data_IF_321506391862
#
_entry.id   IF_321506391862
#
_cell.length_a   1.000
_cell.length_b   1.000
_cell.length_c   1.000
_cell.angle_alpha   90.00
_cell.angle_beta   90.00
_cell.angle_gamma   90.00
#
_symmetry.space_group_name_H-M   'P 1'
#
loop_
_entity.id
_entity.type
_entity.pdbx_description
1 polymer ?
#
# COMPACT_ATOMS: atom_id res chain seq x y z
N UNK A 1 -65.87 17.88 33.52
CA UNK A 1 -65.67 17.97 31.91
C UNK A 1 -64.03 18.03 31.13
N UNK A 2 -63.39 17.00 31.39
CA UNK A 2 -61.97 17.02 31.10
C UNK A 2 -61.82 17.34 29.73
N UNK A 3 -61.01 18.45 29.26
CA UNK A 3 -61.05 18.07 27.86
C UNK A 3 -59.89 17.48 26.94
N UNK A 4 -60.39 16.76 26.21
CA UNK A 4 -59.55 15.30 25.89
C UNK A 4 -58.79 16.17 24.89
N UNK A 5 -57.34 16.65 25.50
CA UNK A 5 -56.49 16.79 24.21
C UNK A 5 -55.62 15.68 23.92
N UNK A 6 -56.23 15.43 22.24
CA UNK A 6 -55.31 14.71 21.28
C UNK A 6 -53.80 15.08 21.53
N UNK A 7 -52.74 14.39 21.97
CA UNK A 7 -51.15 14.40 22.09
C UNK A 7 -51.23 14.21 20.43
N UNK A 8 -51.17 14.57 19.65
CA UNK A 8 -50.19 15.26 18.41
C UNK A 8 -48.72 14.43 18.65
N UNK A 9 -48.48 13.49 19.37
CA UNK A 9 -47.04 12.84 19.36
C UNK A 9 -46.53 13.49 17.48
N UNK A 10 -46.08 13.90 17.34
CA UNK A 10 -44.53 14.22 16.33
C UNK A 10 -44.25 12.80 16.63
N UNK A 11 -44.55 11.94 16.18
CA UNK A 11 -43.64 10.85 16.26
C UNK A 11 -42.50 11.07 15.02
N UNK A 12 -41.31 11.39 15.62
CA UNK A 12 -39.96 11.39 15.06
C UNK A 12 -39.77 10.31 14.73
N UNK A 13 -40.11 9.47 13.23
CA UNK A 13 -40.24 8.49 12.90
C UNK A 13 -38.06 8.66 12.89
N UNK A 14 -37.56 7.44 13.80
CA UNK A 14 -36.29 7.60 13.92
C UNK A 14 -36.40 6.22 12.59
N UNK A 15 -35.91 6.73 11.21
CA UNK A 15 -35.43 5.90 10.36
C UNK A 15 -34.54 5.29 10.61
N UNK A 16 -34.68 4.10 10.77
CA UNK A 16 -33.56 3.25 10.90
C UNK A 16 -32.13 4.03 10.04
N UNK A 17 -31.30 4.22 10.79
CA UNK A 17 -30.14 4.64 9.84
C UNK A 17 -29.78 3.52 9.23
N UNK A 18 -29.89 3.57 7.84
CA UNK A 18 -29.35 2.49 7.21
C UNK A 18 -28.31 2.84 6.48
N UNK A 19 -27.23 1.74 7.00
CA UNK A 19 -25.38 2.29 6.80
C UNK A 19 -25.45 2.04 5.61
N UNK A 20 -24.38 2.74 4.86
CA UNK A 20 -24.31 2.51 3.45
C UNK A 20 -23.12 1.16 3.28
N UNK A 21 -23.60 0.22 2.55
CA UNK A 21 -23.21 -1.29 2.17
C UNK A 21 -22.85 -1.61 0.87
N UNK A 22 -21.27 -1.82 0.59
CA UNK A 22 -20.66 -1.60 -0.84
C UNK A 22 -21.77 -3.78 -1.03
N UNK A 23 -21.99 -3.76 -2.33
CA UNK A 23 -23.01 -5.19 -3.06
C UNK A 23 -21.86 -5.83 -3.24
N UNK A 24 -20.50 -6.00 -3.72
CA UNK A 24 -19.69 -6.65 -4.21
C UNK A 24 -18.39 -6.03 -3.35
N UNK A 25 -17.45 -6.92 -2.74
CA UNK A 25 -15.98 -6.68 -3.00
C UNK A 25 -15.46 -6.72 -4.55
N UNK A 26 -14.28 -5.28 -4.35
CA UNK A 26 -13.25 -5.51 -5.10
C UNK A 26 -12.46 -6.74 -5.70
N UNK A 27 -11.86 -6.82 -6.70
CA UNK A 27 -11.37 -7.71 -7.04
C UNK A 27 -9.90 -7.60 -6.74
N UNK A 28 -9.00 -8.21 -6.88
CA UNK A 28 -7.33 -7.69 -6.73
C UNK A 28 -7.20 -7.91 -8.12
N UNK A 29 -6.88 -6.53 -8.75
CA UNK A 29 -6.03 -6.65 -10.18
C UNK A 29 -4.90 -6.22 -10.14
N UNK A 30 -4.31 -7.04 -11.03
CA UNK A 30 -2.33 -6.04 -11.39
C UNK A 30 -2.34 -5.64 -12.44
N UNK A 31 -2.31 -4.36 -12.11
CA UNK A 31 -2.21 -3.73 -13.89
C UNK A 31 -0.49 -3.31 -13.88
N UNK A 32 -0.14 -2.98 -15.14
CA UNK A 32 1.25 -2.46 -15.47
C UNK A 32 1.46 -1.26 -15.09
N UNK A 33 2.58 -1.11 -14.33
CA UNK A 33 2.78 0.62 -14.11
C UNK A 33 2.47 1.33 -14.96
N UNK A 34 2.06 2.62 -14.95
CA UNK A 34 1.36 3.27 -16.36
C UNK A 34 0.16 3.54 -17.06
N UNK A 35 0.03 2.35 -16.83
CA UNK A 35 -2.06 2.54 -17.37
C UNK A 35 -2.49 2.69 -16.02
N UNK A 36 -3.77 2.76 -16.66
CA UNK A 36 -5.21 2.72 -15.85
C UNK A 36 -5.32 1.74 -15.63
N UNK A 37 -6.70 1.60 -14.94
CA UNK A 37 -7.78 0.90 -14.11
C UNK A 37 -8.72 1.55 -13.53
N UNK A 38 -9.56 0.91 -13.60
CA UNK A 38 -11.07 0.85 -13.42
C UNK A 38 -11.44 0.34 -12.41
N UNK A 39 -12.16 0.86 -11.45
CA UNK A 39 -13.01 0.27 -10.40
C UNK A 39 -14.80 0.61 -10.47
N UNK A 40 -15.68 -0.33 -10.38
CA UNK A 40 -16.87 -0.25 -10.04
C UNK A 40 -17.66 -0.74 -8.86
N UNK A 41 -17.63 0.29 -8.10
CA UNK A 41 -18.38 -0.01 -6.89
C UNK A 41 -19.82 0.08 -6.62
N UNK A 42 -20.91 -0.58 -6.38
CA UNK A 42 -22.17 -0.48 -6.10
C UNK A 42 -22.46 -0.25 -4.36
N UNK A 43 -22.83 0.73 -4.45
CA UNK A 43 -23.37 1.26 -2.74
C UNK A 43 -24.54 1.28 -2.60
N UNK A 44 -25.52 0.32 -1.95
CA UNK A 44 -26.70 1.04 -0.97
C UNK A 44 -26.70 1.36 0.33
N UNK A 45 -28.04 2.36 0.42
CA UNK A 45 -28.27 3.53 1.68
C UNK A 45 -27.22 4.20 1.46
N UNK A 46 -26.44 4.77 0.80
CA UNK A 46 -25.34 5.89 0.65
C UNK A 46 -25.91 7.39 1.38
N UNK A 47 -27.15 7.33 2.05
CA UNK A 47 -27.62 8.50 2.41
C UNK A 47 -26.81 10.11 2.25
N UNK A 48 -25.91 10.36 3.49
CA UNK A 48 -25.29 11.50 3.12
C UNK A 48 -23.87 11.35 3.02
N UNK A 49 -23.18 10.55 2.81
CA UNK A 49 -21.85 10.09 1.92
C UNK A 49 -20.62 9.48 2.73
N UNK A 50 -19.91 8.66 1.91
CA UNK A 50 -18.86 8.25 2.57
C UNK A 50 -17.45 7.87 1.87
N UNK A 51 -16.56 8.21 3.12
CA UNK A 51 -15.26 8.16 2.28
C UNK A 51 -14.30 6.73 1.94
N UNK A 52 -14.03 6.48 0.64
CA UNK A 52 -13.72 5.18 0.86
C UNK A 52 -12.14 4.99 0.54
N UNK A 53 -11.28 4.43 0.93
CA UNK A 53 -9.86 4.13 0.86
C UNK A 53 -9.71 3.08 0.07
N UNK A 54 -8.63 2.60 -0.94
CA UNK A 54 -8.26 2.00 -1.96
C UNK A 54 -6.61 1.09 -1.45
N UNK A 55 -6.11 0.55 -0.96
CA UNK A 55 -4.47 -0.03 -0.53
C UNK A 55 -3.73 -0.24 -2.09
N UNK A 56 -2.80 0.39 -2.40
CA UNK A 56 -2.43 -0.25 -3.58
C UNK A 56 -0.96 -0.62 -3.16
N UNK A 57 -0.75 -1.92 -3.74
CA UNK A 57 0.77 -2.63 -3.11
C UNK A 57 1.63 -2.61 -4.66
N UNK A 58 2.59 -2.48 -4.67
CA UNK A 58 4.05 -2.33 -5.62
C UNK A 58 4.41 -3.31 -5.16
N UNK A 59 4.56 -4.26 -6.24
CA UNK A 59 5.89 -5.25 -6.07
C UNK A 59 7.34 -4.87 -5.66
N UNK A 60 8.03 -5.34 -5.00
CA UNK A 60 9.64 -5.04 -4.99
C UNK A 60 10.06 -5.08 -6.44
N UNK A 61 10.96 -3.91 -6.76
CA UNK A 61 11.55 -3.82 -8.06
C UNK A 61 12.87 -3.45 -7.98
N UNK A 62 14.02 -4.47 -8.44
CA UNK A 62 15.70 -4.16 -8.50
C UNK A 62 16.30 -3.45 -8.94
N UNK A 63 16.53 -1.89 -8.97
CA UNK A 63 16.89 -1.20 -9.62
C UNK A 63 18.25 -1.01 -10.37
N UNK A 64 18.76 -1.26 -11.82
CA UNK A 64 19.81 -1.82 -12.50
C UNK A 64 20.83 -0.53 -11.96
N UNK A 65 22.06 -1.02 -10.94
CA UNK A 65 23.05 0.08 -10.72
C UNK A 65 24.30 -0.38 -11.76
N UNK A 66 24.53 0.39 -12.50
CA UNK A 66 25.90 0.36 -13.36
C UNK A 66 27.54 -0.34 -13.06
N UNK A 67 27.35 0.59 -11.42
CA UNK A 67 28.49 0.47 -10.72
C UNK A 67 28.20 -1.26 -9.80
N UNK A 68 27.17 -1.91 -10.09
CA UNK A 68 27.06 -3.75 -9.27
C UNK A 68 27.74 -4.61 -10.43
N UNK A 69 27.55 -4.26 -11.48
CA UNK A 69 27.59 -5.53 -12.76
C UNK A 69 29.44 -5.41 -12.48
N UNK A 70 29.81 -6.30 -12.56
CA UNK A 70 30.99 -7.14 -12.98
C UNK A 70 32.54 -6.77 -11.93
N UNK A 71 32.20 -6.48 -10.83
CA UNK A 71 32.98 -5.70 -9.61
C UNK A 71 33.68 -6.97 -8.93
N UNK A 72 35.25 -6.47 -9.71
CA UNK A 72 36.24 -7.88 -9.67
C UNK A 72 37.52 -6.99 -8.57
N UNK A 73 37.50 -7.88 -7.20
CA UNK A 73 38.69 -7.37 -6.57
C UNK A 73 39.74 -8.70 -6.47
N UNK A 74 41.19 -8.25 -6.29
CA UNK A 74 42.02 -9.04 -5.40
C UNK A 74 42.14 -9.54 -4.33
N UNK A 75 42.26 -10.82 -4.10
CA UNK A 75 42.43 -11.48 -2.35
C UNK A 75 42.96 -10.35 -1.59
N UNK A 76 41.88 -10.03 -0.55
CA UNK A 76 41.88 -9.30 0.35
C UNK A 76 41.57 -7.66 0.00
N UNK A 77 41.20 -7.34 -1.49
CA UNK A 77 40.63 -6.42 -1.75
C UNK A 77 39.29 -5.95 -1.24
N UNK A 78 38.75 -4.68 -1.36
CA UNK A 78 37.20 -4.73 -0.72
C UNK A 78 36.83 -4.62 -1.80
N UNK A 79 35.31 -4.97 -1.72
CA UNK A 79 34.31 -4.76 -2.51
C UNK A 79 33.16 -4.25 -1.76
N UNK A 80 32.55 -3.07 -2.45
CA UNK A 80 31.22 -2.38 -1.51
C UNK A 80 29.83 -2.94 -2.70
N UNK A 81 29.08 -3.61 -2.28
CA UNK A 81 27.52 -4.07 -3.11
C UNK A 81 26.71 -2.92 -2.71
N UNK A 82 26.00 -2.42 -3.55
CA UNK A 82 24.65 -1.98 -3.92
C UNK A 82 23.98 -2.15 -4.08
N UNK A 83 22.73 -2.14 -3.38
CA UNK A 83 21.08 -2.77 -4.10
C UNK A 83 20.04 -1.50 -3.91
N UNK A 84 19.52 -1.09 -4.70
CA UNK A 84 18.29 -0.08 -4.58
C UNK A 84 17.39 -0.78 -4.94
N UNK A 85 16.30 -0.97 -4.18
CA UNK A 85 14.99 -1.46 -4.75
C UNK A 85 13.81 -0.74 -4.37
N UNK A 86 12.75 -0.52 -4.93
CA UNK A 86 11.79 0.06 -4.85
C UNK A 86 10.27 -0.83 -4.83
N UNK A 87 9.20 -0.66 -4.19
CA UNK A 87 8.13 -1.13 -3.76
C UNK A 87 7.20 -0.38 -2.92
N UNK A 88 6.44 -0.86 -2.87
CA UNK A 88 5.17 -0.30 -1.93
C UNK A 88 4.24 -1.74 -1.05
N UNK A 89 4.68 -2.08 0.09
CA UNK A 89 5.63 -1.20 1.19
C UNK A 89 6.94 -1.40 0.80
N UNK A 90 7.51 -0.75 1.64
CA UNK A 90 8.93 -0.74 1.03
C UNK A 90 9.77 -2.26 1.45
N UNK A 91 10.40 -2.45 1.07
CA UNK A 91 11.24 -3.68 0.41
C UNK A 91 12.30 -3.70 1.59
N UNK A 92 12.59 -4.99 1.97
CA UNK A 92 13.78 -5.67 2.91
C UNK A 92 14.84 -6.13 1.73
N UNK A 93 15.53 -5.51 1.52
CA UNK A 93 17.00 -5.94 1.10
C UNK A 93 18.08 -7.06 1.84
N UNK A 94 18.20 -8.42 1.57
CA UNK A 94 18.96 -9.27 1.68
C UNK A 94 20.01 -9.40 0.75
N UNK A 95 21.22 -9.77 1.36
CA UNK A 95 22.48 -10.17 0.50
C UNK A 95 22.36 -12.10 0.52
N UNK A 96 22.50 -12.77 -0.53
CA UNK A 96 23.09 -14.00 -0.59
C UNK A 96 23.58 -14.32 -1.73
N UNK A 97 25.19 -15.57 -1.22
CA UNK A 97 25.68 -15.88 -2.53
C UNK A 97 24.75 -16.56 -3.13
N UNK A 98 25.22 -16.66 -4.57
CA UNK A 98 24.50 -17.35 -5.55
C UNK A 98 24.45 -18.93 -5.11
N UNK A 99 26.09 -19.43 -4.33
CA UNK A 99 26.37 -20.53 -3.84
C UNK A 99 25.67 -21.43 -2.76
N UNK A 100 24.96 -20.21 -2.13
CA UNK A 100 24.47 -20.56 -0.95
C UNK A 100 25.22 -20.69 0.27
N UNK A 101 26.71 -20.20 0.26
CA UNK A 101 27.60 -20.05 1.06
C UNK A 101 27.12 -18.92 2.51
N UNK A 102 27.43 -18.50 3.43
CA UNK A 102 27.36 -17.51 4.12
C UNK A 102 28.43 -16.52 3.98
N UNK A 103 28.09 -15.22 3.73
CA UNK A 103 28.57 -14.25 3.68
C UNK A 103 29.06 -13.67 4.66
N UNK A 104 31.03 -13.99 4.95
CA UNK A 104 31.64 -13.07 5.84
C UNK A 104 31.76 -11.93 6.04
N UNK A 105 31.24 -11.14 6.75
CA UNK A 105 31.14 -9.60 6.53
C UNK A 105 32.56 -9.76 7.67
N UNK A 106 33.69 -9.05 7.20
CA UNK A 106 34.79 -8.07 7.88
C UNK A 106 34.07 -7.03 8.61
N UNK A 107 34.60 -6.59 10.08
CA UNK A 107 33.58 -6.02 11.09
C UNK A 107 33.58 -4.42 10.86
N UNK A 108 33.30 -4.01 9.63
CA UNK A 108 32.89 -2.11 9.68
C UNK A 108 31.36 -2.26 8.17
N UNK A 109 30.96 -3.11 8.49
CA UNK A 109 29.87 -3.17 6.86
C UNK A 109 28.21 -2.80 7.53
N UNK A 110 28.11 -1.15 7.54
CA UNK A 110 26.92 -1.22 8.28
C UNK A 110 25.91 -1.16 7.24
N UNK A 111 25.07 -2.13 7.08
CA UNK A 111 24.14 -2.43 6.17
C UNK A 111 23.31 -0.76 5.83
N UNK A 112 23.49 0.41 4.82
CA UNK A 112 23.22 1.72 4.23
C UNK A 112 22.39 1.33 3.02
N UNK A 113 21.28 1.12 3.83
CA UNK A 113 19.70 1.03 2.51
C UNK A 113 19.54 2.45 3.09
N UNK A 114 19.71 2.91 1.88
CA UNK A 114 19.38 4.35 1.58
C UNK A 114 17.62 4.42 1.15
N UNK A 115 16.74 4.81 2.32
CA UNK A 115 15.35 5.07 1.77
C UNK A 115 15.36 5.82 1.07
N UNK A 116 14.26 6.04 -0.02
CA UNK A 116 13.90 7.06 -1.30
C UNK A 116 12.38 7.17 -1.05
N UNK A 117 11.81 8.35 0.09
CA UNK A 117 10.54 8.37 0.33
C UNK A 117 9.92 8.48 -1.12
N UNK A 118 9.43 7.85 -1.75
CA UNK A 118 8.34 8.16 -3.10
C UNK A 118 7.06 8.33 -2.44
N UNK A 119 6.72 9.76 -2.10
CA UNK A 119 5.37 9.91 -1.62
C UNK A 119 3.95 9.62 -2.33
N UNK A 120 3.29 8.86 -2.38
CA UNK A 120 2.29 8.12 -3.72
C UNK A 120 1.17 8.63 -2.44
N UNK A 121 0.65 10.18 -3.39
CA UNK A 121 -0.56 10.45 -2.65
C UNK A 121 -1.95 9.54 -3.30
N UNK A 122 -2.25 9.71 -1.95
CA UNK A 122 -3.30 8.81 -1.92
C UNK A 122 -4.52 10.04 -2.19
N UNK A 123 -4.91 9.70 -3.45
CA UNK A 123 -6.15 10.29 -3.93
C UNK A 123 -7.74 10.05 -3.57
N UNK A 124 -8.17 10.53 -2.60
CA UNK A 124 -9.53 9.94 -2.03
C UNK A 124 -10.89 9.45 -3.60
N UNK A 125 -10.98 8.47 -3.05
CA UNK A 125 -12.06 7.98 -4.13
C UNK A 125 -13.38 9.01 -4.15
N UNK A 126 -13.92 9.92 -5.13
CA UNK A 126 -14.61 10.79 -5.33
C UNK A 126 -16.05 10.45 -6.19
#
# INVERSE_FOLDING_TARGET
MERNTTQNALFCQITPEVLPEFLAPLENHTVIQGRDVFFTCVVNHLQSYKMGYMEVVVPPDIMDDETANGMVTHEGGNIRLRCVATGSPKPTVSWKREDGRNIILREDGQKQCKYIIESYNFLPIR
#
